data_IF_685416883551
#
_entry.id   IF_685416883551
#
_cell.length_a   1.000
_cell.length_b   1.000
_cell.length_c   1.000
_cell.angle_alpha   90.00
_cell.angle_beta   90.00
_cell.angle_gamma   90.00
#
_symmetry.space_group_name_H-M   'P 1'
#
loop_
_entity.id
_entity.type
_entity.pdbx_description
1 polymer ?
#
# COMPACT_ATOMS: atom_id res chain seq x y z
N UNK A 1 -44.05 26.19 -30.66
CA UNK A 1 -45.58 26.21 -30.27
C UNK A 1 -45.94 25.65 -29.07
N UNK A 2 -45.43 26.22 -27.99
CA UNK A 2 -47.57 26.47 -27.16
C UNK A 2 -47.18 24.79 -26.23
N UNK A 3 -46.89 24.76 -25.16
CA UNK A 3 -47.89 25.88 -23.99
C UNK A 3 -47.24 25.36 -22.84
N UNK A 4 -47.35 26.46 -22.08
CA UNK A 4 -47.13 26.51 -20.42
C UNK A 4 -48.82 25.93 -19.91
N UNK A 5 -48.72 25.45 -18.77
CA UNK A 5 -49.60 25.70 -17.21
C UNK A 5 -49.36 25.72 -16.31
N UNK A 6 -49.23 27.06 -15.51
CA UNK A 6 -49.10 27.03 -14.51
C UNK A 6 -50.78 26.93 -13.78
N UNK A 7 -50.76 26.01 -12.12
CA UNK A 7 -51.55 26.44 -11.38
C UNK A 7 -50.62 26.79 -9.70
N UNK A 8 -51.66 28.19 -9.39
CA UNK A 8 -51.37 28.41 -7.62
C UNK A 8 -52.62 27.65 -7.33
N UNK A 9 -52.02 27.65 -5.47
CA UNK A 9 -53.00 28.42 -4.42
C UNK A 9 -53.13 27.02 -3.69
N UNK A 10 -53.12 26.95 -2.31
CA UNK A 10 -53.46 27.90 -1.43
C UNK A 10 -52.88 28.06 -0.26
N UNK A 11 -52.62 28.92 0.64
CA UNK A 11 -52.72 29.44 1.95
C UNK A 11 -53.85 28.73 3.23
N UNK A 12 -53.66 27.85 4.21
CA UNK A 12 -53.80 27.83 5.24
C UNK A 12 -54.01 27.70 6.75
N UNK A 13 -53.50 29.15 7.67
CA UNK A 13 -53.23 29.10 9.08
C UNK A 13 -54.69 28.55 9.65
N UNK A 14 -54.17 28.36 10.88
CA UNK A 14 -55.28 27.84 11.86
C UNK A 14 -54.03 27.55 13.21
N UNK A 15 -54.47 28.75 14.09
CA UNK A 15 -53.97 28.72 15.22
C UNK A 15 -54.63 27.82 16.33
N UNK A 16 -54.14 27.88 17.72
CA UNK A 16 -54.14 27.51 18.94
C UNK A 16 -54.88 27.30 19.81
N UNK A 17 -54.51 26.14 20.73
CA UNK A 17 -54.69 25.71 22.38
C UNK A 17 -53.85 25.34 22.86
N UNK A 18 -53.44 26.55 23.84
CA UNK A 18 -52.66 25.77 25.37
C UNK A 18 -53.57 25.26 25.81
N UNK A 19 -53.49 24.00 26.53
CA UNK A 19 -54.05 23.65 27.94
C UNK A 19 -52.67 23.21 29.13
N UNK A 20 -52.62 24.07 29.89
CA UNK A 20 -52.33 23.77 30.96
C UNK A 20 -52.66 22.75 32.17
N UNK A 21 -52.12 21.72 32.64
CA UNK A 21 -51.82 21.11 33.34
C UNK A 21 -50.79 20.81 34.15
N UNK A 22 -51.05 21.70 35.42
CA UNK A 22 -50.15 21.05 36.32
C UNK A 22 -50.44 19.63 37.58
N UNK A 23 -49.18 18.58 37.65
CA UNK A 23 -49.81 17.47 38.28
C UNK A 23 -48.11 16.95 38.66
N UNK A 24 -47.55 17.05 39.97
CA UNK A 24 -46.76 16.14 40.75
C UNK A 24 -45.58 15.73 40.10
N UNK A 25 -45.05 16.40 40.45
CA UNK A 25 -43.45 16.17 41.05
C UNK A 25 -42.77 14.87 41.93
N UNK A 26 -42.53 13.54 41.04
CA UNK A 26 -41.85 12.73 41.52
C UNK A 26 -40.51 12.46 41.25
N UNK A 27 -39.64 12.84 42.00
CA UNK A 27 -38.24 12.73 42.40
C UNK A 27 -37.63 11.55 42.34
N UNK A 28 -37.16 10.96 40.87
CA UNK A 28 -36.12 9.95 40.59
C UNK A 28 -34.86 10.22 40.11
N UNK A 29 -33.78 9.26 41.18
CA UNK A 29 -32.73 9.52 41.21
C UNK A 29 -32.22 9.21 40.63
N UNK A 30 -31.65 10.46 40.32
CA UNK A 30 -29.96 10.31 39.27
C UNK A 30 -29.29 9.54 39.61
N UNK A 31 -29.40 8.54 38.24
CA UNK A 31 -28.06 7.33 37.88
C UNK A 31 -26.74 8.41 37.77
N UNK A 32 -25.88 7.65 39.05
CA UNK A 32 -24.50 8.48 38.73
C UNK A 32 -23.93 8.23 37.21
N UNK A 33 -23.25 8.91 36.48
CA UNK A 33 -22.86 8.26 35.18
C UNK A 33 -21.44 7.27 35.79
N UNK A 34 -21.13 6.69 34.68
CA UNK A 34 -20.18 5.65 34.79
C UNK A 34 -19.21 6.55 34.42
N UNK A 35 -18.36 5.96 35.11
CA UNK A 35 -16.73 6.37 35.22
C UNK A 35 -16.09 6.59 33.68
N UNK A 36 -15.59 7.53 33.46
CA UNK A 36 -14.77 8.09 32.10
C UNK A 36 -13.92 6.73 32.00
N UNK A 37 -13.82 6.21 30.51
CA UNK A 37 -12.72 5.50 30.46
C UNK A 37 -11.80 6.00 30.07
N UNK A 38 -10.33 6.09 30.63
CA UNK A 38 -9.43 6.53 30.15
C UNK A 38 -9.06 7.27 29.54
N UNK A 39 -9.11 8.52 29.06
CA UNK A 39 -8.32 8.99 27.60
C UNK A 39 -7.04 9.69 28.34
N UNK A 40 -6.11 8.21 27.63
CA UNK A 40 -4.65 8.77 27.70
C UNK A 40 -4.16 10.24 26.35
N UNK A 41 -3.68 10.52 27.51
CA UNK A 41 -2.98 12.54 27.84
C UNK A 41 -3.68 12.90 26.78
N UNK A 42 -4.12 14.22 27.32
CA UNK A 42 -4.65 15.05 26.58
C UNK A 42 -4.08 16.25 25.72
N UNK A 43 -3.16 15.67 24.79
CA UNK A 43 -2.38 16.33 23.60
C UNK A 43 -3.15 15.70 22.46
N UNK A 44 -3.82 17.12 21.62
CA UNK A 44 -4.43 16.48 20.36
C UNK A 44 -3.80 16.01 19.54
N UNK A 45 -4.09 15.08 18.57
CA UNK A 45 -3.41 13.93 17.71
C UNK A 45 -2.97 14.89 16.41
N UNK A 46 -1.73 14.40 15.84
CA UNK A 46 -1.56 15.00 14.70
C UNK A 46 -2.09 14.69 13.60
N UNK A 47 -2.81 15.21 12.58
CA UNK A 47 -3.78 14.48 11.18
C UNK A 47 -2.80 14.05 10.36
N UNK A 48 -2.53 12.86 9.68
CA UNK A 48 -2.22 12.77 8.48
C UNK A 48 -2.52 11.83 7.85
N UNK A 49 -2.74 12.23 6.79
CA UNK A 49 -2.98 11.73 5.74
C UNK A 49 -1.71 10.52 4.37
N UNK A 50 -2.38 9.52 4.72
CA UNK A 50 -1.40 8.18 4.42
C UNK A 50 -1.86 7.90 2.58
N UNK A 51 -1.26 7.90 1.49
CA UNK A 51 -2.19 7.82 0.57
C UNK A 51 -1.61 6.37 0.05
N UNK A 52 -2.03 4.89 -0.07
CA UNK A 52 -2.27 4.16 -1.20
C UNK A 52 -1.57 4.07 -2.93
N UNK A 53 -0.86 3.28 -2.97
CA UNK A 53 -0.58 3.26 -4.02
C UNK A 53 -1.47 2.23 -5.10
N UNK A 54 -2.55 1.60 -4.45
CA UNK A 54 -3.36 0.82 -5.28
C UNK A 54 -4.69 0.64 -4.34
N UNK A 55 -5.61 -0.12 -4.93
CA UNK A 55 -7.17 -0.19 -4.24
C UNK A 55 -6.41 -1.13 -3.13
N UNK A 56 -7.54 -0.68 -1.59
CA UNK A 56 -7.24 -1.50 -0.47
C UNK A 56 -6.96 -3.12 -0.68
N UNK A 57 -6.11 -4.00 -0.45
CA UNK A 57 -5.92 -5.16 -0.56
C UNK A 57 -5.20 -5.47 0.79
N UNK A 58 -4.88 -7.03 0.50
CA UNK A 58 -4.53 -7.80 1.40
C UNK A 58 -2.74 -7.28 2.16
N UNK A 59 -1.90 -6.80 0.94
CA UNK A 59 -0.93 -6.50 0.73
C UNK A 59 -0.81 -4.84 1.99
N UNK A 60 -2.16 -4.51 1.76
CA UNK A 60 -2.15 -3.09 2.84
C UNK A 60 -2.22 -3.22 4.01
N UNK A 61 -2.39 -4.76 4.55
CA UNK A 61 -3.56 -5.04 6.03
C UNK A 61 -2.57 -4.45 7.13
N UNK A 62 -1.21 -4.39 7.44
CA UNK A 62 -0.57 -3.84 8.15
C UNK A 62 -0.74 -2.55 8.42
N UNK A 63 -1.32 -1.42 7.49
CA UNK A 63 -1.61 -0.47 7.57
C UNK A 63 -3.19 -0.03 8.58
N UNK A 64 -4.17 -0.88 7.77
CA UNK A 64 -5.51 -1.16 8.23
C UNK A 64 -5.64 -2.17 10.11
N UNK A 65 -4.67 -2.48 10.22
CA UNK A 65 -4.67 -3.42 11.46
C UNK A 65 -4.17 -1.70 12.13
N UNK A 66 -3.47 -1.39 11.97
CA UNK A 66 -2.52 -0.07 12.77
C UNK A 66 -3.64 0.66 13.00
N UNK A 67 -4.29 0.92 11.84
CA UNK A 67 -5.62 2.16 12.07
C UNK A 67 -6.55 1.49 12.69
N UNK A 68 -7.15 0.38 12.62
CA UNK A 68 -8.50 -0.43 13.12
C UNK A 68 -8.11 -0.79 15.12
N UNK A 69 -7.07 -1.20 15.78
CA UNK A 69 -6.25 -1.28 16.54
C UNK A 69 -5.92 -0.02 17.51
N UNK A 70 -6.26 1.17 16.52
CA UNK A 70 -5.91 2.50 17.66
C UNK A 70 -4.15 2.52 17.45
N UNK A 71 -3.10 2.07 17.17
CA UNK A 71 -1.89 1.60 17.07
C UNK A 71 -1.29 3.09 16.79
N UNK A 72 -2.01 3.72 15.56
CA UNK A 72 -1.80 5.11 15.12
C UNK A 72 -1.97 5.91 16.16
N UNK A 73 -3.06 5.81 16.77
CA UNK A 73 -3.66 6.99 17.84
C UNK A 73 -2.66 6.92 19.25
N UNK A 74 -2.10 5.81 19.42
CA UNK A 74 -2.08 5.58 20.55
C UNK A 74 -0.16 6.02 20.17
N UNK A 75 0.34 6.37 18.89
CA UNK A 75 1.93 7.35 18.72
C UNK A 75 1.28 8.68 18.54
N UNK A 76 0.22 9.15 18.84
CA UNK A 76 -0.10 10.73 18.83
C UNK A 76 -0.79 10.90 17.34
N UNK A 77 -1.26 9.63 16.22
CA UNK A 77 -1.81 10.23 14.88
C UNK A 77 -3.09 9.98 14.75
N UNK A 78 -3.50 10.77 13.99
CA UNK A 78 -5.04 10.26 13.63
C UNK A 78 -4.77 10.25 11.94
N UNK A 79 -4.55 9.21 11.54
CA UNK A 79 -4.08 8.73 10.53
C UNK A 79 -5.65 8.70 9.41
N UNK A 80 -5.39 8.62 8.13
CA UNK A 80 -6.42 8.91 7.18
C UNK A 80 -5.94 7.93 6.12
N UNK A 81 -5.83 6.41 5.62
CA UNK A 81 -5.39 5.76 4.81
C UNK A 81 -6.61 6.35 3.56
N UNK A 82 -5.84 6.35 1.93
CA UNK A 82 -6.38 7.18 0.89
C UNK A 82 -6.55 5.86 0.03
N UNK A 83 -7.12 5.53 -0.70
CA UNK A 83 -7.31 4.25 -1.61
C UNK A 83 -6.46 4.99 -3.12
N UNK A 84 -5.62 3.38 -3.30
CA UNK A 84 -5.31 4.30 -4.47
C UNK A 84 -5.55 3.83 -5.95
N UNK A 85 -4.72 3.29 -6.98
CA UNK A 85 -4.97 3.17 -7.97
C UNK A 85 -4.78 3.40 -9.33
N UNK A 86 -4.78 2.86 -10.72
CA UNK A 86 -4.54 3.22 -11.71
C UNK A 86 -4.07 4.83 -12.28
N UNK A 87 -5.07 5.54 -12.04
CA UNK A 87 -4.69 7.14 -11.64
C UNK A 87 -4.34 8.43 -10.64
N UNK A 88 -3.90 7.19 -10.19
CA UNK A 88 -3.49 8.15 -8.51
C UNK A 88 -1.84 8.15 -8.27
N UNK A 89 -1.28 9.90 -8.28
CA UNK A 89 -0.24 9.70 -8.70
C UNK A 89 0.32 9.98 -6.79
N UNK A 90 1.09 9.01 -6.20
CA UNK A 90 1.57 9.00 -4.64
C UNK A 90 2.39 9.96 -4.60
N UNK A 91 3.74 10.09 -5.24
CA UNK A 91 4.95 10.49 -5.28
C UNK A 91 4.41 12.23 -5.07
N UNK A 92 3.84 12.74 -6.64
CA UNK A 92 4.15 13.61 -6.17
C UNK A 92 2.53 14.41 -5.16
N UNK A 93 1.91 13.57 -4.81
CA UNK A 93 0.93 13.75 -3.68
C UNK A 93 1.84 14.74 -2.85
N UNK A 94 2.45 13.36 -2.38
CA UNK A 94 3.68 13.83 -0.77
C UNK A 94 4.67 14.77 -1.62
N UNK A 95 5.25 14.91 -2.55
CA UNK A 95 6.00 15.90 -2.68
C UNK A 95 5.50 16.99 -3.21
N UNK A 96 4.29 17.41 -3.15
CA UNK A 96 3.85 19.16 -2.98
C UNK A 96 2.87 19.41 -1.57
N UNK A 97 3.12 18.04 -0.94
CA UNK A 97 2.65 18.41 0.73
C UNK A 97 0.84 17.82 0.55
N UNK A 98 0.07 17.69 -0.49
CA UNK A 98 -1.32 17.08 -0.37
C UNK A 98 -1.14 16.23 0.73
N UNK A 99 -0.06 15.01 1.03
CA UNK A 99 -0.24 13.82 1.45
C UNK A 99 1.18 14.03 2.34
N UNK A 100 1.13 13.40 3.52
CA UNK A 100 2.44 13.22 4.88
C UNK A 100 2.87 12.07 4.53
N UNK A 101 2.32 11.31 4.05
CA UNK A 101 2.95 10.10 3.83
C UNK A 101 2.26 9.29 2.09
N UNK A 102 3.11 8.46 1.58
CA UNK A 102 2.49 7.61 1.08
C UNK A 102 3.54 6.24 0.86
N UNK A 103 2.99 5.54 -0.06
CA UNK A 103 3.93 4.05 -0.32
C UNK A 103 4.04 4.33 -1.87
N UNK A 104 5.16 3.16 -2.43
CA UNK A 104 5.41 2.56 -3.61
C UNK A 104 6.74 2.02 -3.29
N UNK A 105 7.14 2.10 -4.76
CA UNK A 105 8.74 1.33 -4.64
C UNK A 105 9.74 2.43 -4.64
N UNK A 106 11.04 2.58 -3.83
CA UNK A 106 12.08 2.25 -3.55
C UNK A 106 12.83 3.68 -5.09
N UNK A 107 12.83 2.28 -6.17
CA UNK A 107 13.29 3.18 -7.26
C UNK A 107 12.62 4.01 -7.90
N UNK A 108 11.31 3.94 -8.00
CA UNK A 108 10.84 5.47 -8.47
C UNK A 108 10.64 6.39 -7.65
N UNK A 109 10.92 6.27 -6.49
CA UNK A 109 10.95 7.37 -5.28
C UNK A 109 12.60 8.04 -6.03
N UNK A 110 13.57 7.20 -5.53
CA UNK A 110 14.87 7.64 -6.39
C UNK A 110 14.89 8.52 -7.89
N UNK A 111 14.16 7.87 -8.75
CA UNK A 111 14.11 8.64 -9.62
C UNK A 111 13.30 10.14 -9.87
N UNK A 112 12.26 9.96 -8.67
CA UNK A 112 11.31 11.04 -8.79
C UNK A 112 12.65 12.40 -7.99
N UNK A 113 12.88 11.64 -6.71
CA UNK A 113 14.02 12.61 -6.44
C UNK A 113 14.57 13.02 -7.63
N UNK A 114 15.38 12.44 -8.44
CA UNK A 114 16.62 12.86 -9.02
C UNK A 114 15.83 13.83 -10.45
N UNK A 115 14.51 14.23 -10.18
CA UNK A 115 13.65 14.95 -11.01
C UNK A 115 13.42 16.00 -10.10
N UNK A 116 13.69 16.33 -8.87
CA UNK A 116 13.44 17.38 -8.06
C UNK A 116 12.49 17.49 -7.05
N UNK A 117 11.42 16.39 -6.96
CA UNK A 117 10.75 15.72 -5.90
C UNK A 117 11.48 15.88 -4.29
N UNK A 118 10.56 16.51 -3.57
CA UNK A 118 11.71 16.91 -2.25
C UNK A 118 11.36 15.54 -1.41
N UNK A 119 11.69 13.75 -1.88
CA UNK A 119 10.84 12.99 -1.03
C UNK A 119 11.78 12.02 -0.48
N UNK A 120 11.68 11.70 0.63
CA UNK A 120 12.49 10.65 1.29
C UNK A 120 11.59 10.01 2.15
N UNK A 121 12.64 8.27 1.90
CA UNK A 121 12.11 7.05 2.13
C UNK A 121 12.43 7.42 4.25
N UNK A 122 11.72 6.53 4.71
CA UNK A 122 11.36 6.21 5.83
C UNK A 122 11.56 4.80 6.48
N UNK A 123 11.03 3.56 5.89
CA UNK A 123 10.81 2.58 5.85
C UNK A 123 10.53 1.36 5.03
N UNK A 124 11.11 -0.03 4.77
CA UNK A 124 10.23 -0.73 4.00
C UNK A 124 9.12 -1.38 3.99
N UNK A 125 8.16 -1.25 3.78
CA UNK A 125 6.91 -1.83 3.74
C UNK A 125 6.99 -3.13 3.58
N UNK A 126 7.68 -3.64 2.30
CA UNK A 126 7.99 -4.85 1.95
C UNK A 126 9.38 -4.80 1.81
N UNK A 127 10.08 -6.21 2.08
CA UNK A 127 11.31 -6.20 2.05
C UNK A 127 11.65 -6.97 0.38
N UNK A 128 10.55 -7.57 -0.08
CA UNK A 128 10.46 -8.32 -1.24
C UNK A 128 9.85 -7.52 -2.49
N UNK A 129 9.88 -7.42 -3.74
CA UNK A 129 8.90 -6.85 -4.54
C UNK A 129 8.22 -7.79 -4.71
N UNK A 130 6.61 -7.78 -4.60
CA UNK A 130 5.67 -9.17 -5.02
C UNK A 130 5.23 -9.30 -6.34
N UNK A 131 5.99 -8.17 -7.33
CA UNK A 131 5.47 -8.33 -9.27
C UNK A 131 6.03 -9.57 -9.43
N UNK A 132 5.71 -10.43 -10.31
CA UNK A 132 6.20 -11.26 -10.72
C UNK A 132 5.34 -11.57 -12.28
N UNK A 133 6.16 -12.28 -13.21
CA UNK A 133 5.91 -12.60 -14.81
C UNK A 133 4.90 -13.81 -14.38
N UNK A 134 3.41 -14.15 -14.98
CA UNK A 134 2.72 -15.02 -14.81
C UNK A 134 2.59 -15.59 -15.81
N UNK A 135 2.56 -17.45 -16.22
CA UNK A 135 1.92 -17.77 -17.26
C UNK A 135 1.33 -18.95 -17.14
N UNK A 136 0.40 -19.89 -18.06
CA UNK A 136 -0.16 -21.10 -17.76
C UNK A 136 1.22 -22.17 -17.55
N UNK A 137 1.10 -23.19 -16.36
CA UNK A 137 2.05 -24.46 -16.14
C UNK A 137 2.80 -25.00 -16.59
N UNK A 138 1.85 -25.54 -17.67
CA UNK A 138 2.00 -26.36 -18.72
C UNK A 138 2.33 -25.25 -20.25
N UNK A 139 2.91 -24.18 -20.29
CA UNK A 139 3.74 -23.32 -21.24
C UNK A 139 4.74 -23.47 -21.43
N UNK A 140 5.46 -23.10 -22.40
CA UNK A 140 6.90 -23.09 -22.92
C UNK A 140 7.68 -22.03 -22.21
N UNK A 141 7.60 -20.98 -20.97
CA UNK A 141 8.13 -20.20 -20.57
C UNK A 141 8.11 -20.69 -18.89
N UNK A 142 9.65 -20.98 -18.66
CA UNK A 142 9.84 -21.68 -17.14
C UNK A 142 10.87 -20.51 -17.03
N UNK A 143 11.46 -19.85 -17.51
CA UNK A 143 12.47 -18.86 -16.85
C UNK A 143 12.50 -17.46 -17.65
N UNK A 144 13.39 -17.03 -16.94
CA UNK A 144 13.17 -15.51 -17.79
C UNK A 144 13.75 -15.21 -18.98
N UNK A 145 14.75 -16.20 -19.90
CA UNK A 145 15.25 -16.45 -20.76
C UNK A 145 14.30 -16.78 -21.81
N UNK A 146 13.25 -17.52 -21.68
CA UNK A 146 12.03 -18.12 -22.16
C UNK A 146 11.35 -17.05 -23.00
N UNK A 147 12.04 -15.78 -22.73
CA UNK A 147 10.82 -14.63 -22.50
C UNK A 147 10.86 -13.88 -24.18
N UNK A 148 12.16 -14.68 -24.93
CA UNK A 148 12.74 -14.69 -25.86
C UNK A 148 11.46 -14.44 -27.10
N UNK A 149 11.26 -13.28 -28.30
CA UNK A 149 10.19 -13.27 -28.98
C UNK A 149 8.57 -13.44 -28.29
N UNK A 150 8.69 -13.26 -26.87
CA UNK A 150 7.28 -13.30 -26.59
C UNK A 150 6.81 -11.87 -26.42
N UNK A 151 5.62 -12.25 -26.29
CA UNK A 151 5.02 -10.44 -25.98
C UNK A 151 4.44 -10.59 -24.19
N UNK A 152 4.64 -9.25 -23.58
CA UNK A 152 4.09 -9.63 -22.10
C UNK A 152 3.66 -8.64 -21.92
N UNK A 153 1.89 -8.71 -21.45
CA UNK A 153 1.45 -7.56 -20.68
C UNK A 153 1.93 -7.20 -19.14
N UNK A 154 2.54 -5.88 -19.50
CA UNK A 154 2.58 -4.94 -18.31
C UNK A 154 2.77 -3.69 -18.01
N UNK A 155 3.30 -2.97 -17.34
CA UNK A 155 3.47 -2.28 -17.07
C UNK A 155 4.65 -1.04 -17.74
N UNK A 156 4.10 -0.24 -18.67
CA UNK A 156 4.90 0.33 -19.74
C UNK A 156 5.68 0.88 -19.19
N UNK A 157 7.18 0.98 -19.62
CA UNK A 157 8.10 1.81 -18.93
C UNK A 157 8.36 1.60 -17.40
N UNK A 158 7.97 0.06 -16.80
CA UNK A 158 8.26 -0.16 -15.45
C UNK A 158 10.56 -1.00 -15.82
N UNK A 159 10.93 -0.40 -14.75
CA UNK A 159 12.42 -0.34 -14.90
C UNK A 159 12.53 -2.03 -14.97
N UNK A 160 11.67 -2.97 -14.38
CA UNK A 160 11.69 -4.42 -14.51
C UNK A 160 12.08 -4.77 -15.82
N UNK A 161 11.32 -4.18 -16.72
CA UNK A 161 11.47 -4.73 -18.19
C UNK A 161 12.47 -4.73 -18.47
N UNK A 162 13.45 -3.68 -18.27
CA UNK A 162 14.92 -2.94 -19.12
C UNK A 162 15.91 -3.76 -18.16
N UNK A 163 15.39 -4.04 -17.24
CA UNK A 163 16.36 -5.32 -16.25
C UNK A 163 16.59 -6.75 -16.96
N UNK A 164 15.03 -7.41 -16.84
CA UNK A 164 14.58 -8.41 -17.39
C UNK A 164 15.67 -8.56 -19.03
N UNK A 165 15.33 -7.58 -19.50
CA UNK A 165 15.48 -7.66 -21.21
C UNK A 165 17.47 -7.39 -21.57
N UNK A 166 18.47 -6.75 -20.19
CA UNK A 166 19.44 -6.53 -20.59
C UNK A 166 20.02 -7.54 -19.63
N UNK A 167 19.66 -7.86 -18.29
CA UNK A 167 20.16 -9.27 -17.46
C UNK A 167 20.35 -10.56 -18.00
N UNK A 168 19.43 -10.93 -19.05
CA UNK A 168 19.25 -12.48 -19.55
C UNK A 168 19.06 -12.38 -21.13
N UNK A 169 19.64 -11.02 -21.31
CA UNK A 169 19.64 -10.53 -22.95
C UNK A 169 18.74 -11.52 -23.81
N UNK A 170 17.53 -10.89 -23.36
CA UNK A 170 16.30 -11.34 -24.37
C UNK A 170 15.53 -10.00 -24.72
N UNK A 171 15.26 -10.03 -25.52
CA UNK A 171 13.92 -9.34 -26.29
C UNK A 171 12.56 -9.98 -26.37
N UNK A 172 12.16 -9.17 -25.78
CA UNK A 172 10.53 -9.80 -26.13
C UNK A 172 9.55 -8.25 -25.70
N UNK A 173 8.19 -8.17 -26.56
CA UNK A 173 7.26 -7.29 -26.72
C UNK A 173 6.73 -7.02 -25.33
N UNK A 174 6.25 -5.62 -25.05
CA UNK A 174 5.06 -5.19 -23.93
C UNK A 174 4.13 -4.65 -24.56
N UNK A 175 2.94 -5.13 -23.95
CA UNK A 175 1.55 -4.49 -24.40
C UNK A 175 0.71 -4.16 -23.05
N UNK A 176 0.63 -2.54 -22.95
CA UNK A 176 0.11 -2.11 -21.71
C UNK A 176 -1.15 -3.08 -20.81
N UNK A 177 -1.16 -2.76 -19.86
CA UNK A 177 -2.01 -3.51 -18.55
C UNK A 177 -3.06 -3.36 -18.64
N UNK A 178 -4.17 -4.27 -18.78
CA UNK A 178 -5.68 -4.46 -18.24
C UNK A 178 -6.15 -4.53 -16.92
N UNK A 179 -5.19 -4.71 -16.22
CA UNK A 179 -5.51 -4.98 -14.95
C UNK A 179 -6.67 -6.47 -14.64
N UNK A 180 -6.28 -7.16 -15.53
CA UNK A 180 -7.57 -7.75 -15.67
C UNK A 180 -6.54 -9.49 -15.51
N UNK A 181 -7.28 -10.38 -15.55
CA UNK A 181 -7.04 -11.88 -16.15
C UNK A 181 -8.05 -12.32 -16.73
N UNK A 182 -8.91 -11.68 -17.58
CA UNK A 182 -9.44 -12.22 -18.66
C UNK A 182 -8.94 -12.83 -19.66
N UNK A 183 -8.14 -12.04 -20.78
CA UNK A 183 -7.05 -12.65 -21.62
C UNK A 183 -6.26 -13.73 -21.57
N UNK A 184 -5.92 -13.94 -20.25
CA UNK A 184 -5.19 -14.98 -19.60
C UNK A 184 -5.85 -16.32 -19.63
N UNK A 185 -6.92 -16.36 -19.19
CA UNK A 185 -8.07 -17.49 -18.70
C UNK A 185 -8.07 -17.80 -20.46
N UNK A 186 -8.59 -17.14 -21.70
CA UNK A 186 -8.80 -17.68 -22.67
C UNK A 186 -7.82 -17.81 -23.62
N UNK A 187 -6.45 -17.62 -22.93
CA UNK A 187 -5.55 -17.65 -23.93
C UNK A 187 -4.02 -18.27 -23.75
N UNK A 188 -3.82 -19.65 -23.92
CA UNK A 188 -2.86 -20.52 -22.96
C UNK A 188 -1.74 -20.06 -23.12
N UNK A 189 -1.32 -19.36 -24.13
CA UNK A 189 0.18 -18.81 -24.60
C UNK A 189 0.23 -17.37 -23.94
N UNK A 190 -0.71 -16.76 -23.16
CA UNK A 190 -1.01 -15.50 -23.12
C UNK A 190 0.45 -15.19 -21.20
N UNK A 191 0.96 -14.54 -21.54
CA UNK A 191 2.22 -14.07 -20.20
C UNK A 191 1.21 -12.93 -19.90
N UNK A 192 1.35 -12.23 -18.67
CA UNK A 192 1.70 -10.79 -17.71
C UNK A 192 2.00 -10.61 -16.55
N UNK A 193 2.26 -9.90 -16.12
CA UNK A 193 2.52 -9.14 -15.14
C UNK A 193 1.57 -9.32 -14.01
N UNK A 194 2.12 -9.99 -12.77
CA UNK A 194 1.10 -9.88 -11.82
C UNK A 194 1.69 -9.65 -10.46
N UNK A 195 0.90 -9.48 -9.41
CA UNK A 195 1.37 -10.00 -8.40
C UNK A 195 1.56 -10.93 -7.92
N UNK A 196 1.82 -11.94 -6.91
CA UNK A 196 2.10 -13.47 -6.52
C UNK A 196 1.25 -13.54 -5.48
N UNK A 197 0.56 -12.62 -5.32
CA UNK A 197 -0.43 -12.34 -3.90
C UNK A 197 -1.52 -11.99 -4.55
N UNK A 198 -2.19 -11.89 -5.92
CA UNK A 198 -3.72 -11.94 -6.54
C UNK A 198 -4.08 -12.35 -7.81
N UNK A 199 -2.97 -12.04 -8.89
CA UNK A 199 -3.95 -12.54 -10.14
C UNK A 199 -3.71 -14.30 -10.14
N UNK A 200 -2.73 -14.92 -9.37
CA UNK A 200 -2.28 -16.60 -9.46
C UNK A 200 -3.83 -16.86 -9.18
N UNK A 201 -4.44 -16.54 -8.01
CA UNK A 201 -5.46 -16.36 -6.95
C UNK A 201 -6.75 -17.07 -8.11
N UNK A 202 -6.95 -15.40 -9.14
CA UNK A 202 -8.08 -15.52 -9.76
C UNK A 202 -7.94 -16.75 -11.01
N UNK A 203 -6.52 -17.19 -11.50
CA UNK A 203 -6.49 -17.87 -12.62
C UNK A 203 -6.85 -19.66 -12.31
N UNK A 204 -6.06 -19.84 -10.68
CA UNK A 204 -6.44 -20.90 -10.14
C UNK A 204 -7.76 -21.37 -9.30
N UNK A 205 -8.84 -20.25 -9.06
CA UNK A 205 -9.95 -19.83 -9.31
C UNK A 205 -10.99 -20.86 -10.37
N UNK A 206 -10.30 -20.16 -11.35
CA UNK A 206 -11.20 -20.24 -12.67
C UNK A 206 -10.63 -21.89 -13.54
N UNK A 207 -9.57 -22.86 -12.31
CA UNK A 207 -9.36 -24.13 -12.87
C UNK A 207 -7.73 -24.21 -13.98
N UNK A 208 -7.62 -22.46 -14.12
CA UNK A 208 -6.25 -22.47 -14.88
C UNK A 208 -4.89 -22.27 -13.90
N UNK A 209 -4.06 -23.62 -13.55
CA UNK A 209 -2.81 -23.66 -13.15
C UNK A 209 -1.78 -22.74 -13.59
N UNK A 210 -1.53 -22.09 -13.05
CA UNK A 210 -0.27 -20.97 -12.77
C UNK A 210 0.67 -21.29 -12.41
N UNK A 211 2.33 -20.85 -13.36
CA UNK A 211 3.50 -20.74 -13.18
C UNK A 211 3.81 -18.90 -13.30
N UNK A 212 4.52 -18.81 -12.01
CA UNK A 212 4.69 -17.27 -11.74
C UNK A 212 6.38 -17.26 -11.54
N UNK A 213 7.05 -16.30 -12.72
CA UNK A 213 8.65 -16.28 -11.87
C UNK A 213 8.53 -14.74 -11.52
N UNK A 214 8.81 -14.71 -10.24
CA UNK A 214 8.99 -13.19 -9.12
C UNK A 214 10.07 -12.84 -9.43
N UNK A 215 9.96 -11.23 -10.13
CA UNK A 215 11.18 -10.33 -10.94
C UNK A 215 12.29 -10.44 -9.53
N UNK A 216 11.56 -10.38 -8.61
CA UNK A 216 12.96 -10.07 -6.87
C UNK A 216 13.71 -11.68 -7.29
N UNK A 217 13.31 -12.87 -7.59
CA UNK A 217 14.59 -13.77 -7.99
C UNK A 217 15.06 -13.71 -8.86
N UNK A 218 14.74 -12.88 -9.96
CA UNK A 218 15.24 -12.57 -11.16
C UNK A 218 16.54 -11.80 -10.81
N UNK A 219 16.59 -10.94 -9.81
CA UNK A 219 18.00 -10.03 -9.33
C UNK A 219 17.32 -8.75 -9.62
N UNK A 220 16.10 -8.26 -9.80
CA UNK A 220 15.52 -7.08 -9.55
C UNK A 220 14.66 -6.82 -8.99
N UNK A 221 14.92 -6.25 -7.65
CA UNK A 221 13.89 -6.48 -5.89
C UNK A 221 14.07 -5.15 -5.20
N UNK A 222 13.29 -4.56 -6.20
CA UNK A 222 13.56 -2.59 -5.03
C UNK A 222 12.48 -3.04 -3.69
N UNK A 223 12.73 -2.63 -2.46
CA UNK A 223 11.84 -2.40 -1.45
C UNK A 223 10.61 -1.73 -2.15
N UNK A 224 9.18 -2.27 -1.78
CA UNK A 224 8.58 -1.53 -1.42
C UNK A 224 8.41 -0.65 0.36
N UNK A 225 8.20 0.45 -0.22
CA UNK A 225 8.78 2.09 1.07
C UNK A 225 7.44 2.87 0.90
N UNK A 226 8.05 2.93 2.07
CA UNK A 226 6.98 4.36 2.43
C UNK A 226 8.16 5.57 2.90
N UNK A 227 7.35 6.87 2.09
CA UNK A 227 7.84 7.24 2.18
C UNK A 227 7.11 9.16 2.18
N UNK A 228 8.00 10.09 3.26
CA UNK A 228 6.88 11.24 3.29
C UNK A 228 8.29 12.34 2.37
N UNK A 229 7.41 13.68 2.80
CA UNK A 229 8.32 14.32 2.23
C UNK A 229 9.67 14.98 3.86
N UNK A 230 10.47 15.68 2.63
CA UNK A 230 11.71 16.11 3.42
C UNK A 230 11.61 16.94 4.51
N UNK A 231 10.20 18.34 3.93
CA UNK A 231 9.90 19.30 4.88
C UNK A 231 8.64 18.79 6.16
N UNK A 232 8.19 17.72 6.01
CA UNK A 232 7.73 17.06 7.01
C UNK A 232 8.36 16.26 7.63
N UNK A 233 9.52 15.50 7.48
CA UNK A 233 10.24 14.70 8.18
C UNK A 233 10.82 15.82 9.13
N UNK A 234 11.63 17.17 8.80
CA UNK A 234 12.28 18.02 9.71
C UNK A 234 11.29 18.73 10.79
N UNK A 235 9.54 19.19 9.79
CA UNK A 235 8.93 19.56 10.74
C UNK A 235 8.29 18.54 11.77
N UNK A 236 8.27 17.31 12.01
CA UNK A 236 7.03 16.58 12.41
C UNK A 236 7.91 15.15 12.92
N UNK A 237 9.53 15.20 13.00
CA UNK A 237 10.27 14.02 13.25
C UNK A 237 9.40 12.55 14.13
N UNK A 238 9.10 12.93 14.99
CA UNK A 238 8.52 12.39 16.23
C UNK A 238 7.22 11.55 15.17
N UNK A 239 6.59 12.55 14.44
CA UNK A 239 5.35 11.85 14.36
C UNK A 239 5.63 10.71 12.82
N UNK A 240 6.78 11.30 12.20
CA UNK A 240 7.44 10.13 11.15
C UNK A 240 8.38 9.14 11.91
N UNK A 241 8.19 9.17 13.07
CA UNK A 241 9.30 7.60 13.86
C UNK A 241 7.96 6.80 14.74
N UNK A 242 6.99 7.64 14.95
CA UNK A 242 5.32 6.82 15.65
C UNK A 242 5.21 6.60 14.49
N UNK A 243 4.93 6.78 13.13
CA UNK A 243 4.30 6.42 11.87
C UNK A 243 4.96 5.37 11.68
N UNK A 244 6.39 4.92 11.33
CA UNK A 244 7.41 3.92 11.06
C UNK A 244 6.84 2.73 12.15
N UNK A 245 6.60 3.77 13.65
CA UNK A 245 6.65 2.04 14.22
C UNK A 245 5.11 1.74 14.97
N UNK A 246 4.37 2.64 14.08
CA UNK A 246 3.07 1.94 14.20
C UNK A 246 2.49 0.96 13.11
N UNK A 247 3.42 1.58 11.62
CA UNK A 247 3.29 0.86 10.59
C UNK A 247 3.62 -0.83 10.70
N UNK A 248 5.29 -1.06 11.65
CA UNK A 248 5.85 -2.40 11.90
C UNK A 248 4.91 -3.15 12.57
N UNK A 249 4.54 -2.36 13.96
CA UNK A 249 3.47 -2.87 14.48
C UNK A 249 2.34 -3.28 14.21
N UNK A 250 1.83 -2.69 13.29
CA UNK A 250 0.25 -3.33 12.45
C UNK A 250 0.56 -4.32 11.47
N UNK A 251 1.53 -4.52 10.71
CA UNK A 251 1.84 -5.86 10.03
C UNK A 251 2.53 -6.90 10.67
N UNK A 252 3.04 -6.74 11.79
CA UNK A 252 3.42 -7.61 13.07
C UNK A 252 2.24 -8.53 13.33
N UNK A 253 1.02 -7.56 13.71
CA UNK A 253 -0.32 -7.95 14.45
C UNK A 253 -0.97 -8.58 12.92
N UNK A 254 -0.92 -7.38 12.15
CA UNK A 254 -1.71 -8.33 10.95
C UNK A 254 -1.22 -9.39 10.12
N UNK A 255 0.17 -10.23 10.20
CA UNK A 255 0.40 -11.52 9.80
C UNK A 255 0.57 -12.44 10.93
N UNK A 256 0.49 -11.98 12.41
CA UNK A 256 0.76 -12.74 13.90
C UNK A 256 -0.18 -13.41 14.23
N UNK A 257 -1.23 -12.27 14.23
CA UNK A 257 -2.35 -12.05 15.25
C UNK A 257 -3.93 -11.97 14.61
N UNK A 258 -4.80 -11.25 15.47
CA UNK A 258 -5.85 -11.40 14.91
C UNK A 258 -6.30 -10.16 13.71
N UNK A 259 -6.57 -10.61 12.77
CA UNK A 259 -6.54 -9.47 11.42
C UNK A 259 -8.34 -9.44 11.42
N UNK A 260 -8.60 -10.06 11.57
CA UNK A 260 -10.34 -9.96 11.40
C UNK A 260 -10.83 -8.16 11.46
N UNK A 261 -10.73 -7.75 12.35
CA UNK A 261 -11.14 -6.05 11.66
C UNK A 261 -10.59 -5.42 10.38
N UNK A 262 -8.81 -5.76 10.77
CA UNK A 262 -8.41 -4.85 9.51
C UNK A 262 -9.11 -5.37 8.32
N UNK A 263 -9.43 -7.44 7.88
CA UNK A 263 -10.12 -7.68 6.90
C UNK A 263 -11.01 -7.27 6.69
N UNK A 264 -11.88 -7.11 7.56
CA UNK A 264 -13.02 -6.80 7.00
C UNK A 264 -13.30 -5.00 6.77
N UNK A 265 -12.08 -4.43 7.23
CA UNK A 265 -12.33 -2.65 6.80
C UNK A 265 -11.96 -3.15 5.32
N UNK A 266 -10.98 -3.98 5.08
CA UNK A 266 -9.88 -3.78 3.44
C UNK A 266 -11.51 -4.21 2.79
N UNK A 267 -12.55 -5.40 3.30
CA UNK A 267 -13.37 -5.58 2.53
C UNK A 267 -14.65 -4.73 1.91
N UNK A 268 -14.69 -3.97 3.29
CA UNK A 268 -15.56 -2.65 3.32
C UNK A 268 -15.34 -1.61 2.30
N UNK A 269 -14.09 -1.49 2.21
CA UNK A 269 -13.56 -0.52 1.47
C UNK A 269 -13.29 -1.10 -0.54
N UNK A 270 -12.88 -2.57 -0.37
CA UNK A 270 -12.81 -2.94 -1.34
C UNK A 270 -13.69 -4.30 -1.61
N UNK A 271 -15.00 -4.21 -2.00
CA UNK A 271 -15.52 -5.99 -2.12
C UNK A 271 -15.17 -6.55 -3.05
N UNK A 272 -14.15 -6.44 -3.79
CA UNK A 272 -13.56 -7.27 -4.29
C UNK A 272 -12.69 -8.50 -3.43
N UNK A 273 -12.43 -8.16 -2.41
CA UNK A 273 -11.43 -8.33 -1.41
C UNK A 273 -12.06 -9.63 -1.01
N UNK A 274 -12.43 -11.03 -1.28
CA UNK A 274 -12.91 -11.94 -0.58
C UNK A 274 -11.76 -12.68 0.46
N UNK A 275 -12.65 -13.53 1.61
CA UNK A 275 -11.97 -13.96 2.46
C UNK A 275 -10.73 -14.98 2.10
N UNK A 276 -11.31 -15.69 1.21
CA UNK A 276 -10.27 -16.55 0.53
C UNK A 276 -9.14 -16.30 -0.55
N UNK A 277 -9.00 -14.71 -1.06
CA UNK A 277 -8.61 -14.31 -1.62
C UNK A 277 -7.35 -13.32 -0.34
N UNK A 278 -8.23 -13.03 0.72
CA UNK A 278 -7.08 -12.79 2.05
C UNK A 278 -6.07 -13.71 2.48
N UNK A 279 -6.83 -14.43 2.61
CA UNK A 279 -5.97 -15.64 3.07
C UNK A 279 -4.91 -16.38 2.12
N UNK A 280 -4.84 -16.07 0.52
CA UNK A 280 -3.93 -16.74 -0.25
C UNK A 280 -2.94 -16.06 -0.63
N UNK A 281 -3.60 -14.41 0.30
CA UNK A 281 -2.07 -13.03 -0.10
C UNK A 281 -1.75 -13.31 1.17
N UNK A 282 -2.04 -13.13 2.29
CA UNK A 282 -1.27 -13.33 3.78
C UNK A 282 -0.27 -14.35 3.77
N UNK A 283 -0.84 -15.62 2.74
CA UNK A 283 -0.11 -17.45 2.54
C UNK A 283 0.80 -16.91 1.68
N UNK A 284 0.90 -16.18 0.43
CA UNK A 284 1.75 -15.61 -0.28
C UNK A 284 3.33 -14.93 0.47
N UNK A 285 2.11 -13.81 1.29
CA UNK A 285 3.27 -12.63 1.59
C UNK A 285 4.38 -13.84 2.50
N UNK A 286 4.10 -14.15 3.68
CA UNK A 286 4.67 -15.12 4.00
C UNK A 286 5.44 -16.40 3.19
N UNK A 287 4.76 -16.91 2.47
CA UNK A 287 5.87 -18.24 1.49
C UNK A 287 6.99 -17.25 0.93
N UNK A 288 6.72 -16.19 0.27
CA UNK A 288 7.68 -15.37 -0.19
C UNK A 288 8.24 -14.22 0.62
N UNK A 289 8.37 -14.30 1.47
CA UNK A 289 8.83 -13.89 3.14
C UNK A 289 8.87 -11.58 2.13
N UNK A 290 7.56 -11.45 1.34
CA UNK A 290 7.69 -10.41 0.83
C UNK A 290 7.69 -8.85 2.07
N UNK A 291 7.46 -9.21 3.69
CA UNK A 291 7.08 -8.03 4.21
C UNK A 291 8.05 -8.58 5.41
N UNK A 292 8.44 -9.61 6.02
CA UNK A 292 9.48 -9.44 6.97
C UNK A 292 10.59 -10.30 6.32
N UNK A 293 11.10 -10.48 4.93
CA UNK A 293 12.25 -10.36 4.27
C UNK A 293 12.36 -12.15 5.36
N UNK A 294 13.60 -12.70 4.84
CA UNK A 294 14.19 -13.65 5.44
C UNK A 294 15.46 -13.92 6.78
N UNK A 295 14.99 -14.01 7.46
CA UNK A 295 16.34 -13.58 9.00
C UNK A 295 17.03 -14.38 8.66
N UNK A 296 16.99 -15.16 7.71
CA UNK A 296 18.49 -15.87 7.42
C UNK A 296 19.83 -15.27 6.70
N UNK A 297 19.24 -14.58 6.21
CA UNK A 297 19.97 -12.86 5.56
C UNK A 297 19.87 -11.86 6.09
N UNK A 298 19.45 -11.35 7.51
CA UNK A 298 19.44 -10.71 8.44
C UNK A 298 18.37 -9.33 8.52
N UNK A 299 17.36 -9.61 7.12
CA UNK A 299 16.40 -9.01 6.71
C UNK A 299 15.34 -8.76 8.03
N UNK A 300 14.78 -7.55 8.01
CA UNK A 300 13.64 -7.79 9.13
C UNK A 300 12.37 -6.66 8.59
N UNK A 301 11.59 -6.73 9.11
CA UNK A 301 10.22 -5.76 8.61
C UNK A 301 10.65 -4.30 8.63
N UNK A 302 10.22 -3.56 8.07
CA UNK A 302 10.37 -2.06 8.30
C UNK A 302 11.93 -1.59 7.83
N UNK A 303 12.65 -2.81 7.26
CA UNK A 303 14.34 -2.78 7.87
C UNK A 303 14.28 -1.83 6.02
N UNK A 304 15.37 -0.85 6.20
CA UNK A 304 16.34 -0.48 4.98
C UNK A 304 17.59 -0.42 4.93
N UNK A 305 18.20 -1.30 4.55
CA UNK A 305 20.35 -0.79 4.28
C UNK A 305 20.48 -0.30 3.63
N UNK A 306 21.62 0.41 4.02
CA UNK A 306 22.50 1.29 2.98
C UNK A 306 22.97 0.44 1.64
N UNK A 307 23.05 -0.76 1.94
CA UNK A 307 23.87 -1.68 1.22
C UNK A 307 22.48 -2.31 -0.30
N UNK A 308 21.55 -2.34 0.16
CA UNK A 308 20.62 -2.64 -1.06
C UNK A 308 20.12 -1.26 -1.16
N UNK A 309 19.96 -0.21 -1.14
CA UNK A 309 20.04 0.97 -1.53
C UNK A 309 20.91 1.63 -2.37
N UNK A 310 22.47 1.16 -2.18
CA UNK A 310 23.18 1.19 -3.31
C UNK A 310 23.38 0.72 -4.31
N UNK A 311 23.03 -0.72 -4.03
CA UNK A 311 23.00 -1.87 -4.91
C UNK A 311 21.97 -1.69 -6.07
N UNK A 312 20.51 -1.18 -5.52
CA UNK A 312 19.44 -0.46 -6.33
C UNK A 312 19.90 0.65 -6.99
N UNK A 313 20.74 1.86 -6.34
CA UNK A 313 21.33 2.83 -7.45
C UNK A 313 22.51 2.28 -8.20
N UNK A 314 23.02 1.15 -8.54
CA UNK A 314 23.66 1.06 -9.14
C UNK A 314 23.18 -0.04 -10.29
N UNK A 315 22.02 -0.80 -10.02
CA UNK A 315 21.08 -0.99 -11.04
C UNK A 315 20.79 -0.02 -11.84
N UNK A 316 19.97 1.12 -11.01
CA UNK A 316 19.75 2.05 -12.29
C UNK A 316 20.20 2.60 -12.92
N UNK A 317 21.45 2.93 -12.68
CA UNK A 317 22.37 3.70 -13.67
C UNK A 317 22.84 2.76 -14.74
N UNK A 318 23.78 1.22 -14.57
CA UNK A 318 23.48 0.44 -15.58
C UNK A 318 22.35 -0.04 -16.13
N UNK A 319 21.14 0.14 -15.79
CA UNK A 319 19.76 0.38 -16.88
C UNK A 319 19.60 1.62 -17.67
N UNK A 320 20.71 2.30 -17.14
CA UNK A 320 21.06 4.07 -17.72
C UNK A 320 19.55 5.25 -17.82
N UNK A 321 18.99 4.51 -16.55
CA UNK A 321 17.78 5.38 -16.75
C UNK A 321 18.04 6.49 -15.26
N UNK A 322 19.23 6.65 -14.57
CA UNK A 322 20.21 7.59 -13.83
C UNK A 322 21.29 7.37 -14.25
N UNK A 323 21.85 8.49 -14.59
CA UNK A 323 23.20 8.77 -15.21
C UNK A 323 24.46 8.94 -13.79
N UNK A 324 24.10 8.73 -12.73
CA UNK A 324 25.20 8.77 -11.89
C UNK A 324 24.11 8.07 -10.43
N UNK A 325 24.81 7.58 -9.37
CA UNK A 325 24.23 7.53 -8.14
C UNK A 325 24.27 8.68 -7.53
N UNK A 326 23.03 9.05 -6.97
CA UNK A 326 22.90 9.79 -5.82
C UNK A 326 23.00 9.60 -4.66
N UNK A 327 23.73 10.52 -3.77
CA UNK A 327 24.04 10.13 -2.19
C UNK A 327 22.95 9.69 -1.75
N UNK A 328 23.25 8.96 -0.56
CA UNK A 328 21.42 8.07 -0.07
C UNK A 328 21.08 9.35 0.74
N UNK A 329 21.55 10.47 1.59
CA UNK A 329 20.91 10.94 2.45
C UNK A 329 19.69 12.10 0.96
N UNK A 330 20.01 12.50 0.12
CA UNK A 330 19.36 12.69 -0.70
C UNK A 330 18.02 12.20 -1.10
N UNK A 331 17.53 11.03 -1.14
CA UNK A 331 15.84 10.17 -0.79
C UNK A 331 15.66 9.30 0.09
N UNK A 332 16.80 8.75 1.40
CA UNK A 332 16.29 7.87 2.48
C UNK A 332 17.31 7.91 3.50
N UNK A 333 15.98 8.31 4.82
CA UNK A 333 16.68 8.33 6.28
C UNK A 333 16.60 7.19 6.69
N UNK A 334 17.81 6.96 7.85
CA UNK A 334 18.23 5.53 8.56
C UNK A 334 17.15 6.17 10.35
N UNK A 335 16.99 7.04 10.09
CA UNK A 335 17.11 7.92 11.77
C UNK A 335 15.56 7.83 11.90
N UNK A 336 14.56 7.31 11.47
CA UNK A 336 13.06 6.90 11.57
C UNK A 336 12.78 5.67 11.74
N UNK A 337 14.01 4.30 11.78
CA UNK A 337 13.36 3.19 12.06
C UNK A 337 14.13 2.57 13.38
N UNK A 338 12.71 2.01 14.12
CA UNK A 338 13.18 1.46 15.72
C UNK A 338 13.81 0.82 15.63
N UNK A 339 14.86 0.99 16.58
CA UNK A 339 16.16 -0.07 16.93
C UNK A 339 16.26 -1.21 16.31
N UNK A 340 14.76 -2.22 16.60
CA UNK A 340 14.79 -3.38 16.10
C UNK A 340 14.87 -3.66 14.49
N UNK A 341 14.41 -2.69 13.56
CA UNK A 341 14.49 -2.69 12.22
C UNK A 341 16.00 -2.05 11.46
N UNK A 342 16.72 -1.72 12.80
CA UNK A 342 18.14 -1.03 12.28
C UNK A 342 19.00 -2.26 11.43
N UNK A 343 19.64 -1.81 11.21
CA UNK A 343 21.01 -2.66 10.63
C UNK A 343 21.82 -2.87 11.78
N UNK A 344 21.87 -4.29 12.01
CA UNK A 344 22.67 -4.40 13.09
C UNK A 344 21.92 -4.70 14.66
N UNK A 345 21.07 -4.32 14.92
CA UNK A 345 19.91 -4.56 16.00
C UNK A 345 19.62 -5.71 16.57
N UNK A 346 19.98 -5.77 18.23
CA UNK A 346 20.09 -7.17 18.44
C UNK A 346 18.82 -7.36 18.77
#
# INVERSE_FOLDING_TARGET
MISTIFARSTLGSLALAAVFAAGCSRQTEAAKPAADVNTSSGKPLLKVGFQLDWYPSPEHGGHFQALVKDIYRDAGLDVTILAGGPVVYPLPAVGTGRMEFAMGRCDDVILAVRQGLPLLIVCAQMQHDPQAIMMHEDGSVKTFRDLEGKTVMGGVGANWIDFVQRHYHVAFNIIPMDYGVGRFMTNREFIQQCFITNEPYFAELNGVKTRALLIASGGYDPYRVIFTSRSFAEKHPDAVRGFVAATIRGYTEYLHGDASAARARIQAENPSQSPALMDYSIAAMKRYQLVEGDPAKGERMGQITPERMTAMLQTLVELKVLDAPLPLERFVSFDFLPPEARAGGK
#
